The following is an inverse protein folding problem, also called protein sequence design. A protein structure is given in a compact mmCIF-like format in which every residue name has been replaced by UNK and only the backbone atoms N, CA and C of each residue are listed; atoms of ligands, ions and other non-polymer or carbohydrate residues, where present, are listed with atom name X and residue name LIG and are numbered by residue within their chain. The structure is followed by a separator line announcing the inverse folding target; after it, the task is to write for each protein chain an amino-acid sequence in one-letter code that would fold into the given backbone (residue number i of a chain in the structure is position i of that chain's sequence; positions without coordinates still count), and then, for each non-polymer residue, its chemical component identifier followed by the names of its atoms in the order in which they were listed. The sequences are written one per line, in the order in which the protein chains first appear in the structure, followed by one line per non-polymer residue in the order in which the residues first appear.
data_IF_082282827910
#
_entry.id   IF_082282827910
#
_cell.length_a   1.000
_cell.length_b   1.000
_cell.length_c   1.000
_cell.angle_alpha   90.00
_cell.angle_beta   90.00
_cell.angle_gamma   90.00
#
_symmetry.space_group_name_H-M   'P 1'
#
loop_
_entity.id
_entity.type
_entity.pdbx_description
1 polymer ?
#
# COMPACT_ATOMS: atom_id res chain seq x y z
N UNK A 1 -22.75 -5.12 -6.69
CA UNK A 1 -22.55 -6.94 -5.75
C UNK A 1 -20.83 -7.23 -5.81
N UNK A 2 -20.41 -7.05 -7.19
CA UNK A 2 -19.08 -7.69 -7.26
C UNK A 2 -18.16 -6.56 -6.60
N UNK A 3 -18.38 -5.47 -6.71
CA UNK A 3 -17.53 -4.67 -6.03
C UNK A 3 -17.37 -4.50 -4.15
N UNK A 4 -18.56 -4.92 -3.97
CA UNK A 4 -18.84 -4.85 -2.40
C UNK A 4 -18.34 -6.15 -2.04
N UNK A 5 -18.38 -7.17 -2.58
CA UNK A 5 -17.85 -8.90 -2.30
C UNK A 5 -16.16 -8.99 -2.54
N UNK A 6 -15.66 -7.94 -3.34
CA UNK A 6 -14.13 -8.46 -3.24
C UNK A 6 -13.59 -7.61 -2.02
N UNK A 7 -14.30 -6.42 -1.85
CA UNK A 7 -13.85 -5.70 -1.02
C UNK A 7 -14.06 -6.09 0.47
N UNK A 8 -15.16 -6.66 0.55
CA UNK A 8 -15.39 -7.76 1.68
C UNK A 8 -14.21 -8.69 1.99
N UNK A 9 -14.13 -9.53 0.97
CA UNK A 9 -12.86 -10.22 1.25
C UNK A 9 -11.75 -9.68 1.72
N UNK A 10 -11.61 -8.67 1.05
CA UNK A 10 -9.89 -8.73 1.54
C UNK A 10 -10.03 -7.96 3.02
N UNK A 11 -11.51 -7.15 3.64
CA UNK A 11 -11.64 -7.46 4.65
C UNK A 11 -11.80 -8.05 5.38
N UNK A 12 -11.95 -9.66 4.87
CA UNK A 12 -12.01 -10.72 5.50
C UNK A 12 -10.86 -11.32 5.86
N UNK A 13 -9.58 -11.37 4.37
CA UNK A 13 -8.27 -12.08 4.70
C UNK A 13 -7.48 -11.59 5.82
N UNK A 14 -7.80 -10.68 6.53
CA UNK A 14 -7.21 -9.84 7.26
C UNK A 14 -7.68 -10.64 8.84
N UNK A 15 -8.66 -11.53 8.65
CA UNK A 15 -8.81 -11.99 9.95
C UNK A 15 -7.82 -13.33 9.85
N UNK A 16 -7.81 -13.85 9.07
CA UNK A 16 -6.94 -15.04 8.71
C UNK A 16 -5.13 -15.16 8.98
N UNK A 17 -5.04 -14.01 8.64
CA UNK A 17 -3.26 -13.73 9.19
C UNK A 17 -3.07 -13.66 10.93
N UNK A 18 -4.45 -14.36 11.89
CA UNK A 18 -4.14 -14.77 13.30
C UNK A 18 -4.06 -15.41 13.58
N UNK A 19 -3.20 -16.32 12.22
CA UNK A 19 -2.75 -18.20 12.29
C UNK A 19 -1.58 -17.77 12.96
N UNK A 20 -1.19 -18.51 13.65
CA UNK A 20 0.87 -19.11 14.08
C UNK A 20 0.85 -19.48 12.91
N UNK A 21 1.90 -19.41 12.42
CA UNK A 21 2.20 -20.55 11.08
C UNK A 21 1.64 -21.07 9.61
N UNK A 22 0.70 -20.00 9.15
CA UNK A 22 0.18 -19.71 8.03
C UNK A 22 1.28 -19.63 6.86
N UNK A 23 1.62 -20.30 6.10
CA UNK A 23 2.29 -19.94 5.13
C UNK A 23 2.11 -18.95 4.11
N UNK A 24 3.16 -17.86 4.66
CA UNK A 24 3.43 -16.47 4.06
C UNK A 24 3.09 -16.80 2.66
N UNK A 25 3.70 -17.53 1.95
CA UNK A 25 3.48 -17.66 0.57
C UNK A 25 1.71 -17.93 0.54
N UNK A 26 0.80 -18.84 0.84
CA UNK A 26 -0.19 -19.05 0.46
C UNK A 26 -0.84 -17.90 0.85
N UNK A 27 -0.82 -16.79 2.07
CA UNK A 27 -1.21 -15.97 2.46
C UNK A 27 -1.42 -15.25 1.14
N UNK A 28 -0.11 -14.76 0.48
CA UNK A 28 0.88 -13.72 -0.59
C UNK A 28 -0.24 -14.47 -1.68
N UNK A 29 -0.36 -15.74 -1.97
CA UNK A 29 -0.92 -16.19 -3.31
C UNK A 29 -2.47 -15.75 -2.96
N UNK A 30 -3.24 -15.95 -2.33
CA UNK A 30 -4.77 -15.47 -1.90
C UNK A 30 -4.84 -13.90 -1.67
N UNK A 31 -4.19 -13.15 -1.39
CA UNK A 31 -3.83 -11.92 -1.56
C UNK A 31 -3.63 -11.42 -2.75
N UNK A 32 -2.89 -12.01 -3.94
CA UNK A 32 -2.86 -11.91 -5.08
C UNK A 32 -3.89 -12.19 -5.95
N UNK A 33 -5.07 -13.15 -5.54
CA UNK A 33 -5.96 -13.42 -6.83
C UNK A 33 -6.78 -12.73 -6.36
N UNK A 34 -7.05 -11.69 -4.99
CA UNK A 34 -8.03 -10.73 -4.41
C UNK A 34 -7.33 -9.45 -5.21
N UNK A 35 -6.10 -9.03 -5.56
CA UNK A 35 -5.65 -7.53 -5.63
C UNK A 35 -5.99 -7.77 -7.19
N UNK A 36 -5.98 -8.70 -8.37
CA UNK A 36 -5.73 -9.19 -8.98
C UNK A 36 -7.71 -9.21 -9.61
N UNK A 37 -8.51 -9.52 -8.88
CA UNK A 37 -9.98 -8.73 -8.83
C UNK A 37 -9.88 -7.48 -8.73
N UNK A 38 -9.73 -7.05 -7.54
CA UNK A 38 -9.91 -5.63 -7.84
C UNK A 38 -9.61 -4.92 -8.56
N UNK A 39 -7.91 -4.67 -9.06
CA UNK A 39 -7.63 -4.59 -10.08
C UNK A 39 -8.47 -4.35 -11.23
N UNK A 40 -8.42 -5.65 -11.94
CA UNK A 40 -10.03 -5.74 -13.07
C UNK A 40 -11.09 -4.91 -12.79
N UNK A 41 -11.60 -4.96 -11.53
CA UNK A 41 -12.74 -4.18 -11.34
C UNK A 41 -12.53 -2.52 -11.40
N UNK A 42 -11.39 -2.50 -10.82
CA UNK A 42 -10.72 -0.66 -10.86
C UNK A 42 -10.35 -0.10 -12.34
N UNK A 43 -10.50 -1.09 -13.21
CA UNK A 43 -9.59 -0.49 -14.30
C UNK A 43 -11.20 -0.38 -15.01
N UNK A 44 -12.07 -0.54 -14.85
CA UNK A 44 -13.68 0.11 -15.44
C UNK A 44 -14.51 0.81 -14.72
N UNK A 45 -13.98 1.29 -13.47
CA UNK A 45 -14.56 2.57 -12.39
C UNK A 45 -13.76 3.80 -13.11
N UNK A 46 -14.72 4.90 -13.30
CA UNK A 46 -14.35 6.14 -13.77
C UNK A 46 -13.88 6.63 -12.43
N UNK A 47 -13.23 7.37 -12.85
CA UNK A 47 -12.48 8.47 -11.96
C UNK A 47 -13.40 8.90 -10.28
N UNK A 48 -14.10 9.10 -11.03
CA UNK A 48 -15.06 9.85 -10.03
C UNK A 48 -15.41 8.78 -8.71
N UNK A 49 -15.54 7.45 -9.12
CA UNK A 49 -15.85 6.32 -8.51
C UNK A 49 -14.94 5.80 -7.92
N UNK A 50 -13.59 5.78 -8.73
CA UNK A 50 -12.23 5.24 -7.79
C UNK A 50 -11.82 5.61 -7.05
N UNK A 51 -11.71 7.32 -6.82
CA UNK A 51 -11.04 7.95 -6.06
C UNK A 51 -11.92 8.14 -4.41
N UNK A 52 -12.90 7.62 -4.37
CA UNK A 52 -13.34 7.60 -2.88
C UNK A 52 -13.32 5.90 -2.58
N UNK A 53 -13.18 4.94 -3.15
CA UNK A 53 -12.98 3.29 -3.07
C UNK A 53 -11.36 3.41 -2.50
N UNK A 54 -10.37 4.23 -3.29
CA UNK A 54 -8.87 4.34 -2.96
C UNK A 54 -9.14 4.89 -1.95
N UNK A 55 -9.59 6.03 -0.94
CA UNK A 55 -9.42 6.57 0.26
C UNK A 55 -10.07 5.69 1.15
N UNK A 56 -10.98 5.10 0.41
CA UNK A 56 -11.88 3.77 1.96
C UNK A 56 -10.76 2.64 2.27
N UNK A 57 -9.95 2.05 1.04
CA UNK A 57 -8.80 1.15 1.10
C UNK A 57 -7.10 2.06 2.04
N UNK A 58 -7.17 2.92 1.49
CA UNK A 58 -6.08 3.63 2.81
C UNK A 58 -6.51 3.91 3.92
N UNK A 59 -7.56 3.91 4.23
CA UNK A 59 -8.19 4.02 5.84
C UNK A 59 -8.33 2.70 5.97
N UNK A 60 -8.99 1.78 5.55
CA UNK A 60 -8.95 0.51 6.42
C UNK A 60 -7.41 -0.05 6.69
N UNK A 61 -6.44 0.57 5.55
CA UNK A 61 -5.57 -0.01 5.90
C UNK A 61 -4.75 0.32 7.30
N UNK A 62 -4.95 1.83 8.17
CA UNK A 62 -4.69 2.06 9.51
C UNK A 62 -5.64 1.31 10.36
N UNK A 63 -6.97 0.62 10.03
CA UNK A 63 -7.32 -0.11 11.18
C UNK A 63 -6.96 -1.77 11.08
N UNK A 64 -7.17 -1.79 12.41
CA UNK A 64 -6.90 -3.21 12.49
C UNK A 64 -5.39 -3.56 12.89
N UNK A 65 -5.28 -4.87 11.74
CA UNK A 65 -3.93 -5.51 12.29
C UNK A 65 -3.28 -4.84 11.33
N UNK A 66 -1.55 -4.41 11.50
CA UNK A 66 -0.59 -3.45 10.56
C UNK A 66 -0.64 -4.11 9.65
N UNK A 67 -0.46 -5.89 9.14
CA UNK A 67 -0.76 -6.48 7.83
C UNK A 67 -1.55 -6.31 6.95
N UNK A 68 -2.14 -5.09 7.12
CA UNK A 68 -3.20 -4.27 5.98
C UNK A 68 -2.51 -3.48 5.59
N UNK A 69 -1.66 -2.94 6.01
CA UNK A 69 -0.25 -1.88 5.22
C UNK A 69 0.33 -2.68 4.37
N UNK A 70 0.93 -4.11 4.42
CA UNK A 70 1.07 -4.83 3.30
C UNK A 70 0.31 -5.40 1.75
N UNK A 71 -0.90 -5.21 2.11
CA UNK A 71 -1.98 -5.99 1.52
C UNK A 71 -2.32 -4.16 0.52
N UNK A 72 -2.50 -3.29 1.35
CA UNK A 72 -2.63 -2.20 0.27
C UNK A 72 -2.11 -1.59 -0.49
N UNK A 73 -0.52 -1.35 0.09
CA UNK A 73 0.74 -1.26 -0.56
C UNK A 73 1.28 -1.95 -1.81
N UNK A 74 0.72 -3.47 -1.58
CA UNK A 74 0.83 -4.15 -2.53
C UNK A 74 -0.49 -3.72 -3.94
N UNK A 75 -1.46 -3.74 -3.12
CA UNK A 75 -2.28 -3.27 -4.30
C UNK A 75 -2.03 -2.15 -4.98
N UNK A 76 -1.67 -0.45 -4.01
CA UNK A 76 -0.92 0.34 -4.55
C UNK A 76 -0.25 0.36 -5.64
N UNK A 77 1.04 -0.24 -5.19
CA UNK A 77 1.88 -0.76 -6.26
C UNK A 77 1.35 -1.36 -7.47
N UNK A 78 0.47 -2.22 -7.82
CA UNK A 78 0.71 -2.92 -8.73
C UNK A 78 -0.97 -2.20 -9.50
N UNK A 79 -1.42 -0.73 -8.70
CA UNK A 79 -2.10 -0.09 -9.18
C UNK A 79 -1.68 1.24 -10.07
N UNK A 80 -0.32 1.57 -9.21
CA UNK A 80 0.57 2.40 -9.88
C UNK A 80 1.02 1.88 -11.34
N UNK A 81 0.96 0.42 -11.27
CA UNK A 81 1.92 0.44 -12.64
C UNK A 81 0.54 0.05 -13.75
N UNK A 82 -0.43 -0.05 -13.64
CA UNK A 82 -1.92 -0.16 -14.64
C UNK A 82 -2.41 0.92 -14.36
N UNK A 83 -2.54 1.76 -14.27
CA UNK A 83 -3.11 2.79 -13.99
C UNK A 83 -1.92 4.39 -14.85
N UNK A 84 -1.07 4.13 -14.06
CA UNK A 84 0.23 4.82 -14.76
C UNK A 84 -0.21 6.25 -14.40
N UNK A 85 -0.31 7.45 -14.87
CA UNK A 85 0.19 9.19 -14.83
C UNK A 85 -2.12 8.97 -14.18
N UNK A 86 -2.73 8.48 -14.08
CA UNK A 86 -3.93 8.62 -13.80
C UNK A 86 -3.62 8.28 -12.56
N UNK A 87 -2.99 7.10 -11.49
CA UNK A 87 -2.90 6.99 -10.43
C UNK A 87 -2.30 8.02 -9.45
N UNK A 88 -1.34 8.66 -10.41
CA UNK A 88 -0.63 9.53 -9.84
C UNK A 88 -1.58 11.15 -9.35
N UNK A 89 -2.71 11.54 -9.89
CA UNK A 89 -3.39 12.08 -9.60
C UNK A 89 -4.36 11.68 -8.13
N UNK A 90 -3.73 10.78 -7.57
CA UNK A 90 -4.55 10.30 -6.30
C UNK A 90 -2.97 10.20 -5.20
N UNK A 91 -1.74 9.81 -5.15
CA UNK A 91 -0.75 9.43 -4.88
C UNK A 91 -0.32 10.67 -3.92
N UNK A 92 -0.76 11.66 -3.91
CA UNK A 92 -0.71 13.07 -2.96
C UNK A 92 -0.91 13.10 -1.68
N UNK A 93 -2.13 11.68 -1.33
CA UNK A 93 -2.64 11.29 -0.14
C UNK A 93 -1.76 10.28 0.30
N UNK A 94 -0.13 9.93 -0.34
CA UNK A 94 0.49 8.56 0.17
C UNK A 94 1.48 9.38 0.33
N UNK A 95 1.57 10.79 0.31
CA UNK A 95 3.16 10.88 0.67
C UNK A 95 3.12 10.95 2.02
N UNK A 96 2.59 11.57 2.98
CA UNK A 96 3.01 11.67 4.38
C UNK A 96 2.42 10.04 5.04
N UNK A 97 1.65 9.33 5.01
CA UNK A 97 1.70 7.80 4.98
C UNK A 97 2.93 7.29 4.47
N UNK A 98 3.08 7.18 3.55
CA UNK A 98 5.02 6.88 2.76
C UNK A 98 5.78 6.82 4.18
N UNK A 99 5.74 8.49 3.96
CA UNK A 99 6.69 8.94 4.83
C UNK A 99 7.20 8.63 6.62
N UNK A 100 5.67 8.48 6.74
CA UNK A 100 5.69 8.08 8.42
C UNK A 100 6.03 6.13 8.44
N UNK A 101 5.66 5.38 7.88
CA UNK A 101 6.24 4.42 7.36
C UNK A 101 7.37 4.31 7.41
N UNK A 102 8.60 5.15 6.17
CA UNK A 102 9.79 4.85 6.23
C UNK A 102 10.18 5.49 7.73
N UNK A 103 9.95 6.43 8.28
CA UNK A 103 10.58 6.46 9.58
C UNK A 103 10.44 5.32 10.92
N UNK A 104 9.46 4.74 10.49
CA UNK A 104 9.16 3.54 11.14
C UNK A 104 9.30 2.65 11.03
N UNK A 105 9.62 2.41 10.05
CA UNK A 105 10.29 0.77 9.21
C UNK A 105 12.28 0.82 9.98
N UNK A 106 12.54 2.20 10.21
CA UNK A 106 14.03 2.87 10.58
C UNK A 106 13.72 2.45 12.12
N UNK A 107 14.78 1.06 12.17
CA UNK A 107 15.04 0.12 13.80
C UNK A 107 15.87 0.98 14.28
N UNK A 108 16.68 2.03 13.87
CA UNK A 108 17.62 3.20 14.85
C UNK A 108 16.73 4.03 15.19
N UNK A 109 15.30 4.44 15.17
CA UNK A 109 14.73 5.30 15.61
C UNK A 109 13.29 4.91 16.48
N UNK A 110 12.97 3.81 16.65
CA UNK A 110 11.85 3.16 16.67
C UNK A 110 11.65 2.41 18.04
N UNK A 111 11.11 2.37 19.31
CA UNK A 111 11.14 1.38 20.28
C UNK A 111 10.00 0.72 20.27
N UNK A 112 8.91 0.33 19.07
CA UNK A 112 8.17 -1.04 19.47
C UNK A 112 8.47 -1.08 17.72
N UNK A 113 8.50 -2.93 17.44
CA UNK A 113 8.65 -3.11 16.61
C UNK A 113 7.05 -3.05 15.47
N UNK A 114 7.01 -2.26 13.75
CA UNK A 114 6.16 -2.32 13.29
C UNK A 114 5.01 -3.43 13.67
N UNK A 115 5.89 -4.67 12.87
CA UNK A 115 4.89 -6.31 13.34
C UNK A 115 5.81 -6.85 13.89
N UNK A 116 4.81 -8.28 14.64
CA UNK A 116 4.96 -8.88 15.83
C UNK A 116 6.15 -9.78 15.41
N UNK A 117 5.59 -10.97 14.62
CA UNK A 117 6.09 -12.26 14.11
C UNK A 117 6.66 -12.02 12.53
N UNK A 118 8.35 -12.41 12.34
CA UNK A 118 8.60 -12.15 11.29
C UNK A 118 8.76 -10.78 10.81
N UNK A 119 8.91 -9.99 11.75
CA UNK A 119 9.22 -8.41 11.56
C UNK A 119 9.89 -7.56 10.33
N UNK A 120 11.18 -8.29 10.42
CA UNK A 120 12.29 -8.27 9.35
C UNK A 120 11.92 -8.11 7.92
N UNK A 121 11.45 -9.64 7.96
CA UNK A 121 10.92 -9.76 6.44
C UNK A 121 9.92 -9.00 5.87
N UNK A 122 8.67 -8.74 6.97
CA UNK A 122 7.46 -8.04 6.47
C UNK A 122 8.13 -6.63 6.62
N UNK A 123 9.08 -5.86 6.96
CA UNK A 123 9.45 -4.53 7.03
C UNK A 123 10.20 -4.70 5.76
N UNK A 124 11.10 -5.06 5.25
CA UNK A 124 11.66 -5.43 3.87
C UNK A 124 10.69 -5.70 3.06
N UNK A 125 9.57 -6.22 3.16
CA UNK A 125 8.75 -6.68 1.90
C UNK A 125 7.38 -4.85 1.56
N UNK A 126 7.08 -4.22 3.08
CA UNK A 126 6.86 -3.36 2.74
C UNK A 126 7.57 -2.11 2.17
N UNK A 127 8.84 -2.14 2.69
CA UNK A 127 9.75 -1.35 2.24
C UNK A 127 9.74 -1.38 0.68
N UNK A 128 9.94 -2.89 0.20
CA UNK A 128 9.81 -2.70 -0.98
C UNK A 128 8.53 -2.50 -2.32
N UNK A 129 7.47 -2.63 -1.53
CA UNK A 129 6.10 -2.37 -1.97
C UNK A 129 5.93 -0.62 -1.98
N UNK A 130 6.56 0.31 -0.75
CA UNK A 130 6.32 1.65 -0.72
C UNK A 130 7.70 2.24 -1.66
N UNK A 131 9.07 1.59 -1.73
CA UNK A 131 9.83 1.82 -2.94
C UNK A 131 9.37 1.97 -4.50
N UNK A 132 8.87 0.81 -4.61
CA UNK A 132 8.33 0.82 -5.99
C UNK A 132 6.88 1.32 -6.40
N UNK A 133 6.50 1.80 -5.45
CA UNK A 133 5.23 2.68 -5.46
C UNK A 133 5.43 3.33 -6.05
N UNK A 134 6.41 4.16 -5.17
CA UNK A 134 6.65 5.69 -5.20
C UNK A 134 7.87 5.64 -6.73
N UNK A 135 8.51 5.22 -6.86
CA UNK A 135 9.64 4.31 -7.95
C UNK A 135 8.10 4.95 -9.11
N UNK A 136 7.40 4.25 -9.28
CA UNK A 136 6.45 4.08 -10.68
C UNK A 136 4.98 5.39 -10.24
N UNK A 137 4.89 6.30 -9.50
CA UNK A 137 4.37 7.53 -9.08
C UNK A 137 5.41 8.83 -9.78
N UNK A 138 6.72 8.26 -9.39
CA UNK A 138 7.88 9.34 -10.01
C UNK A 138 7.90 9.29 -11.55
N UNK A 139 7.81 8.15 -12.00
CA UNK A 139 8.12 7.62 -12.87
C UNK A 139 6.71 7.61 -14.34
N UNK A 140 5.89 7.62 -13.62
CA UNK A 140 4.52 8.00 -14.12
C UNK A 140 4.17 9.62 -14.32
N UNK A 141 4.67 10.62 -13.44
CA UNK A 141 4.70 11.93 -13.37
C UNK A 141 4.78 12.48 -14.63
N UNK A 142 3.19 13.11 -14.73
CA UNK A 142 2.71 14.21 -16.04
C UNK A 142 2.50 15.21 -15.79
N UNK A 143 2.20 15.66 -14.50
CA UNK A 143 1.53 16.66 -14.02
C UNK A 143 2.75 17.40 -12.61
N UNK A 144 3.87 17.60 -12.23
CA UNK A 144 5.17 17.70 -11.39
C UNK A 144 4.68 17.18 -9.98
N UNK A 145 3.76 16.14 -9.87
CA UNK A 145 3.72 15.60 -8.50
C UNK A 145 4.59 15.85 -7.72
N UNK A 146 5.95 15.91 -7.75
CA UNK A 146 6.87 15.93 -6.90
C UNK A 146 7.26 17.65 -6.94
N UNK A 147 6.49 18.01 -6.05
CA UNK A 147 6.42 19.29 -5.60
C UNK A 147 7.97 19.46 -4.64
N UNK A 148 8.05 20.74 -4.31
CA UNK A 148 9.15 20.99 -3.39
C UNK A 148 8.68 20.28 -1.80
N UNK A 149 7.71 20.76 -1.60
CA UNK A 149 6.62 20.08 -0.01
C UNK A 149 6.80 18.80 0.41
N UNK A 150 6.56 17.99 -1.12
CA UNK A 150 6.36 16.58 -0.95
C UNK A 150 7.77 15.78 -0.97
N UNK A 151 8.73 16.74 -1.80
CA UNK A 151 10.33 16.29 -1.56
C UNK A 151 10.50 15.99 -0.27
N UNK A 152 10.58 17.46 0.38
CA UNK A 152 11.14 17.81 1.13
C UNK A 152 10.47 16.74 2.74
N UNK A 153 9.80 16.67 2.43
CA UNK A 153 7.91 15.34 3.08
C UNK A 153 9.36 13.95 3.47
N UNK A 154 9.66 13.59 2.00
CA UNK A 154 10.20 12.21 1.35
C UNK A 154 11.86 12.31 1.47
N UNK A 155 12.15 13.24 1.83
CA UNK A 155 14.17 13.19 1.31
C UNK A 155 14.34 12.82 2.47
N UNK A 156 14.13 13.08 3.93
CA UNK A 156 15.45 12.36 5.05
C UNK A 156 14.88 10.97 5.35
N UNK A 157 13.87 10.64 5.69
CA UNK A 157 13.08 9.22 5.62
C UNK A 157 13.02 8.38 4.78
N UNK A 158 14.02 8.70 3.40
CA UNK A 158 14.43 7.71 2.22
C UNK A 158 15.81 7.24 2.54
N UNK A 159 16.71 9.05 3.36
CA UNK A 159 18.14 8.98 3.11
C UNK A 159 18.63 7.88 4.26
N UNK A 160 17.61 7.59 5.17
CA UNK A 160 17.35 6.52 6.43
C UNK A 160 17.51 5.49 6.54
N UNK A 161 16.88 5.48 5.20
CA UNK A 161 16.79 3.60 4.82
C UNK A 161 18.27 2.89 4.68
#
# INVERSE_FOLDING_TARGET
MMMKMCVEQMFYLSFSTSCPQGDLQRTSEVEGHVINCLLAMVLKLSEVTFRPLFFKLLDWSKTGSKERLLTFFRLSDVLAEKLKSLFVLFAGNLVKPIADLLTLSNCSQTSEPLFASLSSQKVCLLLHFLLDCLYKICLYDTQRFLSRERADTLLQPLLDQ
#
